data_IF_431242702903
#
_entry.id   IF_431242702903
#
_cell.length_a   1.000
_cell.length_b   1.000
_cell.length_c   1.000
_cell.angle_alpha   90.00
_cell.angle_beta   90.00
_cell.angle_gamma   90.00
#
_symmetry.space_group_name_H-M   'P 1'
#
loop_
_entity.id
_entity.type
_entity.pdbx_description
1 polymer ?
#
# COMPACT_ATOMS: atom_id res chain seq x y z
N UNK A 1 8.35 -12.14 -19.60
CA UNK A 1 7.78 -11.62 -18.39
C UNK A 1 6.97 -10.33 -18.46
N UNK A 2 5.65 -10.08 -18.83
CA UNK A 2 5.11 -8.69 -18.72
C UNK A 2 5.35 -7.93 -17.49
N UNK A 3 6.50 -6.91 -17.23
CA UNK A 3 6.57 -5.59 -16.34
C UNK A 3 5.59 -4.85 -16.63
N UNK A 4 4.14 -5.64 -15.78
CA UNK A 4 2.78 -4.44 -15.50
C UNK A 4 3.15 -2.95 -14.76
N UNK A 5 3.73 -2.58 -15.59
CA UNK A 5 3.78 -0.61 -15.08
C UNK A 5 2.63 -0.23 -14.86
N UNK A 6 2.36 0.07 -13.23
CA UNK A 6 1.15 0.78 -12.79
C UNK A 6 1.32 2.11 -13.28
N UNK A 7 0.32 2.90 -13.73
CA UNK A 7 0.28 3.95 -14.10
C UNK A 7 0.36 4.83 -12.84
N UNK A 8 0.96 6.25 -12.93
CA UNK A 8 0.98 7.13 -11.92
C UNK A 8 -0.54 7.70 -11.67
N UNK A 9 -0.98 7.92 -10.74
CA UNK A 9 -1.59 8.37 -9.98
C UNK A 9 -2.47 8.10 -8.79
N UNK A 10 -3.98 8.06 -8.40
CA UNK A 10 -4.87 8.03 -7.30
C UNK A 10 -5.15 6.82 -7.38
N UNK A 11 -5.31 6.29 -5.99
CA UNK A 11 -5.64 5.01 -6.15
C UNK A 11 -6.49 4.50 -4.87
N UNK A 12 -7.27 3.47 -5.24
CA UNK A 12 -7.51 2.53 -3.83
C UNK A 12 -7.00 1.22 -3.88
N UNK A 13 -6.76 0.98 -2.31
CA UNK A 13 -6.23 -0.10 -2.21
C UNK A 13 -6.99 -1.50 -2.07
N UNK A 14 -7.47 -2.21 -2.89
CA UNK A 14 -8.39 -3.07 -2.06
C UNK A 14 -7.98 -4.90 -1.57
N UNK A 15 -7.92 -5.04 -0.59
CA UNK A 15 -8.05 -6.32 0.09
C UNK A 15 -9.29 -6.97 0.15
N UNK A 16 -8.87 -8.55 1.00
CA UNK A 16 -10.07 -9.58 0.80
C UNK A 16 -11.34 -8.82 1.38
N UNK A 17 -11.16 -7.77 2.80
CA UNK A 17 -11.98 -7.75 3.86
C UNK A 17 -12.12 -6.42 3.75
N UNK A 18 -11.42 -5.55 2.44
CA UNK A 18 -11.65 -3.81 2.89
C UNK A 18 -10.50 -3.08 1.72
N UNK A 19 -10.54 -1.83 2.62
CA UNK A 19 -10.11 -0.71 1.67
C UNK A 19 -8.80 -0.26 2.58
N UNK A 20 -7.54 -0.24 2.18
CA UNK A 20 -6.68 -0.27 3.11
C UNK A 20 -6.62 1.70 2.95
N UNK A 21 -6.57 1.88 4.28
CA UNK A 21 -6.56 3.29 5.13
C UNK A 21 -5.89 3.83 6.42
N UNK A 22 -5.41 5.02 5.86
CA UNK A 22 -4.29 5.27 6.61
C UNK A 22 -5.18 6.63 7.49
N UNK A 23 -5.47 6.70 8.50
CA UNK A 23 -6.06 7.46 9.47
C UNK A 23 -5.71 8.22 10.42
N UNK A 24 -4.05 8.08 11.27
CA UNK A 24 -3.38 8.79 12.08
C UNK A 24 -1.75 8.33 11.82
N UNK A 25 -1.22 9.51 12.14
CA UNK A 25 0.45 9.58 11.86
C UNK A 25 0.94 8.38 12.75
N UNK A 26 2.03 7.62 12.19
CA UNK A 26 2.76 6.49 12.93
C UNK A 26 1.64 5.50 13.51
N UNK A 27 0.65 5.31 13.11
CA UNK A 27 -0.70 4.49 13.42
C UNK A 27 -0.83 3.08 12.52
N UNK A 28 -1.01 2.04 13.01
CA UNK A 28 -1.23 0.93 11.74
C UNK A 28 -2.17 1.48 10.42
N UNK A 29 -1.64 0.61 9.66
CA UNK A 29 -2.60 1.09 8.45
C UNK A 29 -4.06 -0.48 8.76
N UNK A 30 -4.97 0.27 8.29
CA UNK A 30 -6.49 -0.26 8.69
C UNK A 30 -6.84 -1.33 7.29
N UNK A 31 -8.07 -2.26 7.13
CA UNK A 31 -8.54 -2.28 6.02
C UNK A 31 -10.25 -1.97 6.97
N UNK A 32 -10.42 -0.89 6.51
CA UNK A 32 -12.05 -0.08 6.47
C UNK A 32 -12.90 -0.66 5.59
N UNK A 33 -14.09 -0.61 5.30
CA UNK A 33 -15.29 -1.00 4.55
C UNK A 33 -14.86 0.08 3.21
N UNK A 34 -14.87 -0.28 2.27
CA UNK A 34 -15.17 0.48 1.17
C UNK A 34 -15.97 1.84 1.28
N UNK A 35 -15.42 3.02 0.77
CA UNK A 35 -15.98 4.12 1.43
C UNK A 35 -15.67 5.49 0.52
N UNK A 36 -16.26 6.50 0.64
CA UNK A 36 -15.17 8.04 -0.14
C UNK A 36 -14.69 8.76 0.91
N UNK A 37 -13.75 8.08 1.63
CA UNK A 37 -13.31 8.74 2.46
C UNK A 37 -11.28 8.70 2.15
N UNK A 38 -11.09 10.13 2.23
CA UNK A 38 -10.19 10.54 1.66
C UNK A 38 -9.08 9.93 2.58
N UNK A 39 -8.63 9.38 3.74
CA UNK A 39 -7.79 8.09 3.95
C UNK A 39 -7.90 7.17 3.54
N UNK A 40 -8.76 6.94 2.86
CA UNK A 40 -8.67 5.26 1.96
C UNK A 40 -7.90 5.83 0.29
N UNK A 41 -7.51 7.37 -0.24
CA UNK A 41 -7.12 7.83 -1.50
C UNK A 41 -4.99 7.66 -1.35
N UNK A 42 -5.26 7.47 -2.14
CA UNK A 42 -3.67 6.91 -2.01
C UNK A 42 -2.86 7.39 -3.39
N UNK A 43 -1.73 8.29 -3.33
CA UNK A 43 -1.03 8.47 -4.72
C UNK A 43 0.24 7.51 -4.75
N UNK A 44 -0.02 7.29 -5.93
CA UNK A 44 0.98 6.04 -6.11
C UNK A 44 2.12 6.80 -7.35
N UNK A 45 3.24 7.33 -6.73
CA UNK A 45 4.50 7.74 -7.74
C UNK A 45 5.54 6.70 -8.28
N UNK A 46 5.99 6.57 -9.71
CA UNK A 46 7.26 5.65 -9.80
C UNK A 46 8.17 6.39 -9.10
N UNK A 47 9.14 5.64 -8.11
CA UNK A 47 10.39 5.90 -7.63
C UNK A 47 11.40 4.63 -8.53
N UNK A 48 12.71 5.38 -8.13
CA UNK A 48 14.40 4.50 -8.88
C UNK A 48 14.01 3.17 -8.64
N UNK A 49 14.47 2.43 -9.99
CA UNK A 49 14.19 0.79 -10.34
C UNK A 49 13.44 -0.02 -10.23
N UNK A 50 12.53 0.48 -10.54
CA UNK A 50 10.84 0.08 -10.72
C UNK A 50 10.45 0.13 -9.49
N UNK A 51 10.33 0.66 -8.88
CA UNK A 51 9.87 0.74 -7.20
C UNK A 51 8.92 1.73 -7.67
N UNK A 52 7.69 1.77 -6.25
CA UNK A 52 6.58 3.14 -6.00
C UNK A 52 6.66 3.30 -4.84
N UNK A 53 6.49 4.65 -4.44
CA UNK A 53 6.06 5.30 -3.62
C UNK A 53 4.56 5.19 -3.57
N UNK A 54 3.48 5.13 -1.96
CA UNK A 54 2.53 5.13 -1.95
C UNK A 54 2.46 5.90 -0.83
N UNK A 55 1.78 7.38 -1.07
CA UNK A 55 1.52 8.02 -0.36
C UNK A 55 0.09 8.55 0.41
N UNK A 56 -0.45 9.05 1.16
CA UNK A 56 -1.58 9.63 1.67
C UNK A 56 -1.72 10.78 0.66
N UNK A 57 -3.24 10.57 -0.19
CA UNK A 57 -3.44 11.37 -1.40
C UNK A 57 -3.89 13.07 -0.14
N UNK A 58 -4.31 13.29 1.46
CA UNK A 58 -4.64 13.89 1.85
C UNK A 58 -3.44 14.71 2.85
N UNK A 59 -2.18 13.83 2.74
CA UNK A 59 -0.59 14.12 3.33
C UNK A 59 0.27 13.73 2.79
N UNK A 60 0.72 13.95 1.56
CA UNK A 60 1.19 13.43 0.58
C UNK A 60 3.08 13.58 1.34
N UNK A 61 3.42 13.78 2.21
CA UNK A 61 4.69 13.13 2.95
C UNK A 61 5.15 12.09 3.82
N UNK A 62 3.52 11.77 4.03
CA UNK A 62 3.20 10.41 4.68
C UNK A 62 2.78 9.16 3.33
N UNK A 63 3.32 8.30 3.69
CA UNK A 63 2.83 6.62 2.94
C UNK A 63 3.00 5.83 4.07
N UNK A 64 3.16 4.42 3.16
CA UNK A 64 2.70 3.36 3.99
C UNK A 64 4.57 3.24 3.88
N UNK A 65 4.74 2.51 5.21
CA UNK A 65 6.23 2.35 5.75
C UNK A 65 5.82 0.85 6.34
N UNK A 66 7.19 0.19 6.49
CA UNK A 66 8.00 -0.83 7.56
C UNK A 66 8.15 -0.51 7.79
N UNK A 67 8.73 -1.46 9.10
CA UNK A 67 10.15 -1.12 10.02
C UNK A 67 11.09 -1.68 9.13
N UNK A 68 12.35 -1.29 9.77
CA UNK A 68 14.00 -2.00 9.15
C UNK A 68 14.26 -3.12 9.32
N UNK A 69 14.01 -3.70 10.58
CA UNK A 69 14.24 -4.57 11.38
C UNK A 69 12.85 -5.91 11.44
N UNK A 70 13.07 -7.31 11.15
CA UNK A 70 11.91 -8.04 10.91
C UNK A 70 11.73 -7.89 11.99
N UNK A 71 11.85 -7.91 13.24
CA UNK A 71 11.03 -8.26 14.29
C UNK A 71 9.51 -8.96 14.76
N UNK A 72 9.58 -9.96 14.87
CA UNK A 72 8.16 -10.75 14.01
C UNK A 72 6.79 -9.71 15.10
N UNK A 73 5.82 -9.86 14.18
CA UNK A 73 4.77 -9.06 14.39
C UNK A 73 4.58 -7.57 13.60
N UNK A 74 5.37 -6.81 13.41
CA UNK A 74 5.35 -4.90 13.18
C UNK A 74 4.05 -5.31 11.87
N UNK A 75 3.57 -4.37 12.74
CA UNK A 75 2.28 -3.85 11.86
C UNK A 75 3.38 -2.57 10.60
N UNK A 76 2.27 -2.78 9.03
CA UNK A 76 2.23 -1.75 8.79
C UNK A 76 1.60 -0.43 9.24
N UNK A 77 2.49 0.47 8.41
CA UNK A 77 2.14 1.86 9.54
C UNK A 77 2.12 3.11 8.28
N UNK A 78 1.12 4.35 8.74
CA UNK A 78 1.05 5.60 7.70
C UNK A 78 2.84 6.04 8.57
N UNK A 79 3.35 6.44 7.84
CA UNK A 79 4.98 7.11 8.71
C UNK A 79 5.29 8.15 7.73
N UNK A 80 6.30 8.71 7.66
CA UNK A 80 7.65 9.53 6.95
C UNK A 80 9.01 9.26 7.19
N UNK A 81 9.48 8.99 6.47
CA UNK A 81 9.27 9.30 5.01
C UNK A 81 8.99 7.78 4.51
N UNK A 82 8.23 7.70 3.34
CA UNK A 82 7.28 6.78 2.87
C UNK A 82 8.17 5.77 2.34
N UNK A 83 8.28 4.68 2.17
CA UNK A 83 9.04 3.52 1.67
C UNK A 83 8.44 2.89 0.18
N UNK A 84 9.58 3.04 -0.35
CA UNK A 84 9.98 2.30 -1.80
C UNK A 84 9.27 1.05 -2.15
N UNK A 85 8.11 0.55 -2.88
CA UNK A 85 7.71 -0.85 -2.90
C UNK A 85 7.73 -1.34 -4.58
N UNK A 86 8.09 -2.55 -4.72
CA UNK A 86 7.69 -3.34 -5.68
C UNK A 86 6.49 -4.12 -5.91
N UNK A 87 5.53 -3.30 -6.96
CA UNK A 87 4.62 -3.66 -7.47
C UNK A 87 4.41 -4.89 -8.06
N UNK A 88 4.01 -6.34 -8.07
CA UNK A 88 4.13 -7.21 -9.10
C UNK A 88 2.70 -7.43 -9.70
N UNK A 89 2.17 -7.54 -10.51
CA UNK A 89 1.16 -8.32 -11.14
C UNK A 89 0.87 -9.80 -10.69
N UNK A 90 -0.34 -10.02 -10.15
CA UNK A 90 -0.63 -11.13 -9.22
C UNK A 90 -0.63 -12.19 -10.91
N UNK A 91 -0.23 -12.93 -11.17
CA UNK A 91 0.06 -14.49 -12.02
C UNK A 91 -1.51 -14.52 -12.16
N UNK A 92 -1.65 -14.88 -13.60
CA UNK A 92 -3.11 -15.43 -13.88
C UNK A 92 -3.60 -16.61 -13.61
N UNK A 93 -4.15 -16.95 -12.43
CA UNK A 93 -4.54 -17.95 -11.81
C UNK A 93 -5.42 -17.89 -10.48
N UNK A 94 -5.87 -19.23 -9.89
CA UNK A 94 -6.77 -19.48 -8.73
C UNK A 94 -6.02 -18.86 -7.31
N UNK A 95 -6.00 -17.49 -6.91
CA UNK A 95 -5.83 -17.56 -5.84
C UNK A 95 -5.14 -18.38 -4.80
N UNK A 96 -3.71 -18.85 -4.48
CA UNK A 96 -3.55 -20.36 -4.07
C UNK A 96 -4.31 -19.88 -2.40
N UNK A 97 -5.02 -20.72 -2.05
CA UNK A 97 -5.33 -21.08 -0.73
C UNK A 97 -4.09 -20.86 0.51
N UNK A 98 -4.12 -19.45 0.87
CA UNK A 98 -2.91 -19.43 2.13
C UNK A 98 -2.97 -20.03 3.54
N UNK A 99 -3.97 -21.17 3.20
CA UNK A 99 -4.22 -21.46 4.69
C UNK A 99 -3.91 -23.36 4.51
N UNK A 100 -2.87 -24.06 4.80
CA UNK A 100 -3.21 -25.47 5.25
C UNK A 100 -2.54 -25.28 7.33
#
# INVERSE_FOLDING_TARGET
MASAEIPEGVYRLLGQHGCLSGGSPDAPLNLLPHGEHGHQLWEVKKHQNDQYTITSKDKPEMGITHPKEVQHMELVKLGSPPRAFKIQPMPDGPMPNMFK
#
